data_IF_840349587240
#
_entry.id   IF_840349587240
#
_cell.length_a   1.000
_cell.length_b   1.000
_cell.length_c   1.000
_cell.angle_alpha   90.00
_cell.angle_beta   90.00
_cell.angle_gamma   90.00
#
_symmetry.space_group_name_H-M   'P 1'
#
loop_
_entity.id
_entity.type
_entity.pdbx_description
1 polymer ?
#
# COMPACT_ATOMS: atom_id res chain seq x y z
N UNK A 1 -6.16 -2.91 2.18
CA UNK A 1 -5.37 -3.72 1.57
C UNK A 1 -6.34 -4.92 1.77
N UNK A 2 -7.05 -4.68 2.95
CA UNK A 2 -7.69 -6.18 4.03
C UNK A 2 -9.28 -5.64 4.22
N UNK A 3 -9.57 -6.10 5.29
CA UNK A 3 -10.55 -5.99 5.62
C UNK A 3 -10.93 -7.34 6.85
N UNK A 4 -11.63 -7.03 7.93
CA UNK A 4 -11.67 -8.20 8.74
C UNK A 4 -13.06 -8.51 8.44
N UNK A 5 -13.19 -10.21 8.58
CA UNK A 5 -14.24 -10.86 8.62
C UNK A 5 -15.20 -10.75 10.12
N UNK A 6 -16.62 -10.59 9.58
CA UNK A 6 -17.65 -10.54 10.52
C UNK A 6 -17.51 -9.41 11.58
N UNK A 7 -16.86 -8.08 11.38
CA UNK A 7 -16.81 -7.09 11.95
C UNK A 7 -17.70 -6.01 11.47
N UNK A 8 -18.51 -5.18 12.22
CA UNK A 8 -19.83 -4.64 11.62
C UNK A 8 -18.57 -3.24 11.24
N UNK A 9 -18.85 -2.77 9.58
CA UNK A 9 -18.55 -2.02 8.96
C UNK A 9 -18.72 -0.49 8.97
N UNK A 10 -19.12 -0.46 10.55
CA UNK A 10 -19.53 0.68 11.40
C UNK A 10 -18.30 0.81 12.23
N UNK A 11 -18.07 -0.32 12.86
CA UNK A 11 -17.41 -0.61 14.03
C UNK A 11 -16.19 -0.02 14.06
N UNK A 12 -15.71 0.68 14.99
CA UNK A 12 -14.55 1.98 14.95
C UNK A 12 -13.27 1.65 14.54
N UNK A 13 -13.27 0.00 15.19
CA UNK A 13 -11.60 -0.56 14.33
C UNK A 13 -11.55 -1.26 13.23
N UNK A 14 -12.51 -1.36 12.39
CA UNK A 14 -12.88 -2.08 11.13
C UNK A 14 -11.54 -0.78 10.07
N UNK A 15 -11.46 -1.26 9.32
CA UNK A 15 -10.79 -0.72 8.07
C UNK A 15 -11.70 0.44 6.96
N UNK A 16 -12.78 -0.29 7.29
CA UNK A 16 -13.41 1.01 6.37
C UNK A 16 -13.52 2.56 7.61
N UNK A 17 -13.86 2.23 8.84
CA UNK A 17 -13.79 3.24 9.88
C UNK A 17 -12.81 3.73 10.12
N UNK A 18 -11.39 2.97 9.91
CA UNK A 18 -10.12 3.66 10.00
C UNK A 18 -10.09 4.27 8.80
N UNK A 19 -10.10 3.91 7.30
CA UNK A 19 -10.01 4.62 6.11
C UNK A 19 -10.55 6.09 6.19
N UNK A 20 -12.22 5.77 6.09
CA UNK A 20 -13.20 6.84 6.59
C UNK A 20 -12.47 7.80 7.19
N UNK A 21 -12.70 7.30 7.96
CA UNK A 21 -11.88 8.58 9.41
C UNK A 21 -10.80 9.64 9.73
N UNK A 22 -9.16 8.66 8.95
CA UNK A 22 -8.14 8.97 8.76
C UNK A 22 -7.45 9.68 7.57
N UNK A 23 -8.97 9.25 6.59
CA UNK A 23 -8.08 9.89 4.84
C UNK A 23 -9.57 10.23 4.60
N UNK A 24 -10.24 9.36 3.87
CA UNK A 24 -11.25 9.73 2.88
C UNK A 24 -12.09 11.37 2.82
N UNK A 25 -12.33 11.01 4.12
CA UNK A 25 -13.74 12.43 4.64
C UNK A 25 -13.12 13.97 4.84
N UNK A 26 -11.60 13.72 4.35
CA UNK A 26 -10.32 14.50 4.49
C UNK A 26 -9.76 15.60 2.91
N UNK A 27 -10.35 14.27 2.18
CA UNK A 27 -9.77 14.94 0.66
C UNK A 27 -10.80 14.59 -0.36
N UNK A 28 -10.64 15.61 -1.30
CA UNK A 28 -12.19 15.24 -2.32
C UNK A 28 -12.29 14.28 -3.31
N UNK A 29 -11.96 13.00 -2.71
CA UNK A 29 -11.91 11.77 -3.33
C UNK A 29 -13.38 11.10 -3.66
N UNK A 30 -13.97 10.61 -4.64
CA UNK A 30 -16.07 10.21 -5.18
C UNK A 30 -15.85 9.21 -4.18
N UNK A 31 -16.47 9.11 -3.75
CA UNK A 31 -16.72 7.75 -2.88
C UNK A 31 -17.24 6.53 -3.73
N UNK A 32 -17.93 6.83 -4.70
CA UNK A 32 -17.89 5.80 -5.47
C UNK A 32 -16.50 5.36 -5.99
N UNK A 33 -15.32 5.82 -6.32
CA UNK A 33 -14.08 5.28 -6.59
C UNK A 33 -13.08 5.05 -5.10
N UNK A 34 -13.80 4.54 -4.07
CA UNK A 34 -13.49 4.26 -3.15
C UNK A 34 -13.92 2.73 -2.60
N UNK A 35 -12.65 1.32 -3.24
CA UNK A 35 -13.02 0.31 -2.71
C UNK A 35 -12.91 -0.44 -1.76
N UNK A 36 -13.30 -1.14 -0.82
CA UNK A 36 -12.84 -2.10 0.10
C UNK A 36 -13.47 -3.07 0.26
N UNK A 37 -12.50 -4.03 0.52
CA UNK A 37 -13.24 -5.47 0.58
C UNK A 37 -14.40 -5.75 1.69
N UNK A 38 -15.57 -6.10 1.79
CA UNK A 38 -16.90 -6.51 1.91
C UNK A 38 -16.45 -7.66 3.18
N UNK A 39 -15.91 -7.60 4.69
CA UNK A 39 -15.83 -8.99 5.29
C UNK A 39 -17.01 -9.33 5.70
N UNK A 40 -17.95 -8.58 5.72
CA UNK A 40 -19.55 -8.98 6.35
C UNK A 40 -20.32 -9.89 4.74
N UNK A 41 -19.39 -10.00 3.56
CA UNK A 41 -20.29 -10.18 2.70
C UNK A 41 -20.44 -11.98 2.70
N UNK A 42 -21.81 -12.39 2.27
CA UNK A 42 -22.20 -13.55 2.35
C UNK A 42 -21.61 -14.91 1.78
N UNK A 43 -21.03 -13.94 0.90
CA UNK A 43 -20.00 -15.00 0.17
C UNK A 43 -18.66 -14.42 0.00
N UNK A 44 -17.51 -14.99 1.15
CA UNK A 44 -16.26 -14.44 1.03
C UNK A 44 -15.47 -14.65 -0.41
N UNK A 45 -15.33 -15.64 -1.31
CA UNK A 45 -14.73 -15.87 -2.03
C UNK A 45 -15.54 -15.27 -2.81
N UNK A 46 -16.41 -15.22 -3.45
CA UNK A 46 -17.19 -14.32 -4.27
C UNK A 46 -16.62 -12.75 -4.44
N UNK A 47 -16.76 -12.34 -2.55
CA UNK A 47 -16.47 -11.00 -2.48
C UNK A 47 -14.78 -10.80 -3.02
N UNK A 48 -13.79 -11.54 -2.79
CA UNK A 48 -12.63 -11.99 -3.28
C UNK A 48 -12.40 -11.62 -4.51
N UNK A 49 -13.40 -12.55 -5.70
CA UNK A 49 -13.34 -12.58 -7.06
C UNK A 49 -13.62 -11.02 -7.76
N UNK A 50 -14.89 -10.63 -7.07
CA UNK A 50 -15.15 -9.28 -7.05
C UNK A 50 -13.99 -8.46 -7.20
N UNK A 51 -13.77 -8.34 -6.10
CA UNK A 51 -12.17 -6.98 -5.85
C UNK A 51 -11.72 -7.14 -6.93
N UNK A 52 -11.06 -8.36 -7.14
CA UNK A 52 -9.82 -8.94 -8.29
C UNK A 52 -10.18 -8.38 -9.66
N UNK A 53 -11.73 -8.67 -10.22
CA UNK A 53 -11.97 -8.15 -11.24
C UNK A 53 -12.55 -6.84 -11.34
N UNK A 54 -12.55 -5.60 -10.17
CA UNK A 54 -12.74 -4.40 -10.12
C UNK A 54 -11.00 -3.63 -10.37
N UNK A 55 -10.41 -4.12 -9.40
CA UNK A 55 -8.92 -3.83 -10.01
C UNK A 55 -8.12 -3.78 -11.04
N UNK A 56 -8.79 -4.75 -12.28
CA UNK A 56 -8.78 -5.43 -13.45
C UNK A 56 -9.45 -4.33 -14.65
N UNK A 57 -10.59 -4.25 -13.76
CA UNK A 57 -11.81 -3.26 -14.85
C UNK A 57 -11.12 -1.67 -14.69
N UNK A 58 -10.40 -1.28 -13.82
CA UNK A 58 -9.78 0.04 -13.40
C UNK A 58 -8.56 -0.06 -14.11
N UNK A 59 -7.91 -1.07 -14.47
CA UNK A 59 -6.82 -0.88 -15.84
C UNK A 59 -5.47 -1.18 -15.04
N UNK A 60 -5.62 -2.41 -13.63
CA UNK A 60 -4.56 -2.93 -12.80
C UNK A 60 -4.37 -1.17 -11.87
N UNK A 61 -3.37 -1.57 -10.86
CA UNK A 61 -2.65 -0.28 -9.54
C UNK A 61 -1.53 -0.01 -10.18
N UNK A 62 -1.78 1.24 -10.41
CA UNK A 62 -0.22 2.15 -10.65
C UNK A 62 0.74 1.89 -9.38
N UNK A 63 0.30 2.93 -8.51
CA UNK A 63 0.75 2.37 -7.45
C UNK A 63 -0.06 1.90 -6.12
N UNK A 64 0.76 0.95 -5.26
CA UNK A 64 0.44 0.10 -4.29
C UNK A 64 1.13 0.69 -3.30
N UNK A 65 0.15 1.37 -2.27
CA UNK A 65 1.44 1.85 -0.96
C UNK A 65 0.69 0.62 -0.07
N UNK A 66 1.98 0.11 0.75
CA UNK A 66 1.98 -1.06 1.93
C UNK A 66 2.75 -0.64 3.08
N UNK A 67 2.74 -1.08 3.86
CA UNK A 67 3.48 -1.39 5.44
C UNK A 67 3.86 -2.75 5.27
N UNK A 68 4.83 -3.24 6.15
CA UNK A 68 5.36 -4.07 6.86
C UNK A 68 5.03 -5.17 8.19
N UNK A 69 4.85 -6.02 7.96
CA UNK A 69 4.17 -6.92 9.83
C UNK A 69 5.85 -7.26 10.30
N UNK A 70 5.64 -7.06 11.77
CA UNK A 70 6.98 -7.52 12.49
C UNK A 70 7.97 -8.79 12.03
N UNK A 71 6.90 -9.24 10.99
CA UNK A 71 6.76 -11.29 10.70
C UNK A 71 6.72 -11.04 9.47
N UNK A 72 7.44 -9.74 8.34
CA UNK A 72 7.38 -9.57 7.33
C UNK A 72 6.36 -9.98 5.90
N UNK A 73 4.98 -9.82 6.81
CA UNK A 73 4.13 -9.76 5.78
C UNK A 73 3.55 -8.96 5.03
N UNK A 74 3.37 -9.20 3.81
CA UNK A 74 2.18 -7.56 3.32
C UNK A 74 1.26 -7.88 3.29
N UNK A 75 0.12 -7.31 3.72
CA UNK A 75 -1.63 -7.05 3.90
C UNK A 75 -1.67 -8.35 5.08
N UNK A 76 -2.68 -9.20 5.04
CA UNK A 76 -2.55 -10.38 5.78
C UNK A 76 -2.16 -11.81 5.00
N UNK A 77 -1.12 -11.35 4.27
CA UNK A 77 -0.53 -12.39 3.74
C UNK A 77 0.46 -12.70 4.76
N UNK A 78 0.22 -13.61 5.61
CA UNK A 78 0.55 -14.36 6.61
C UNK A 78 1.72 -15.50 6.44
N UNK A 79 2.98 -15.91 7.37
CA UNK A 79 4.09 -16.71 6.71
C UNK A 79 3.89 -17.95 6.71
N UNK A 80 4.54 -18.21 5.47
CA UNK A 80 3.70 -19.37 4.31
C UNK A 80 2.60 -19.12 3.47
N UNK A 81 2.44 -18.25 3.13
CA UNK A 81 1.40 -17.72 2.34
C UNK A 81 2.48 -17.80 0.99
N UNK A 82 1.42 -17.92 -0.05
CA UNK A 82 1.87 -18.15 -1.76
C UNK A 82 2.61 -16.74 -2.43
N UNK A 83 4.29 -16.71 -2.73
CA UNK A 83 4.21 -15.73 -3.23
C UNK A 83 3.59 -15.27 -4.71
N UNK A 84 2.35 -15.70 -5.04
CA UNK A 84 1.73 -15.68 -5.87
C UNK A 84 0.17 -15.74 -5.88
N UNK A 85 -0.06 -15.88 -4.73
CA UNK A 85 -1.54 -15.70 -4.11
C UNK A 85 -2.41 -14.52 -4.72
N UNK A 86 -4.30 -14.40 -4.73
CA UNK A 86 -4.82 -13.92 -5.31
C UNK A 86 -5.19 -13.46 -3.73
N UNK A 87 -6.46 -12.31 -4.12
CA UNK A 87 -7.27 -11.93 -3.01
C UNK A 87 -8.35 -13.52 -2.13
N UNK A 88 -8.24 -13.06 -1.22
CA UNK A 88 -9.32 -14.67 -0.09
C UNK A 88 -9.07 -14.18 0.70
N UNK A 89 -9.74 -15.05 1.67
CA UNK A 89 -9.74 -15.16 3.00
C UNK A 89 -8.73 -15.63 3.90
N UNK A 90 -7.95 -15.50 5.08
CA UNK A 90 -6.70 -15.63 5.57
C UNK A 90 -7.23 -15.59 6.77
N UNK A 91 -6.86 -16.71 7.50
CA UNK A 91 -7.07 -16.77 9.22
C UNK A 91 -5.80 -16.13 9.94
N UNK A 92 -6.25 -15.27 10.47
CA UNK A 92 -4.99 -14.15 11.36
C UNK A 92 -4.04 -15.16 12.31
N UNK A 93 -3.01 -15.51 12.12
CA UNK A 93 -1.80 -15.62 12.93
C UNK A 93 -1.76 -15.57 14.20
N UNK A 94 -1.22 -15.98 15.31
CA UNK A 94 -1.35 -15.80 16.56
C UNK A 94 -0.74 -14.62 16.83
N UNK A 95 0.33 -14.26 16.68
CA UNK A 95 0.87 -12.47 16.57
C UNK A 95 0.33 -11.90 16.68
N UNK A 96 -0.28 -11.80 15.40
CA UNK A 96 -1.20 -10.92 14.48
C UNK A 96 -2.77 -10.60 15.58
N UNK A 97 -3.18 -11.96 16.22
CA UNK A 97 -4.32 -11.11 17.18
C UNK A 97 -3.67 -10.84 18.36
N UNK A 98 -2.61 -11.10 18.54
CA UNK A 98 -1.74 -10.16 19.60
C UNK A 98 -1.11 -9.09 19.39
N UNK A 99 -0.76 -8.67 18.55
CA UNK A 99 -0.89 -7.31 18.22
C UNK A 99 -1.63 -6.70 18.12
N UNK A 100 -2.85 -7.11 17.41
CA UNK A 100 -4.26 -6.04 17.54
C UNK A 100 -4.62 -6.33 18.31
N UNK A 101 -5.18 -7.16 19.98
CA UNK A 101 -5.55 -7.80 20.83
C UNK A 101 -6.16 -5.83 21.56
N UNK A 102 -4.74 -4.97 21.23
CA UNK A 102 -5.07 -3.45 21.65
C UNK A 102 -6.22 -2.17 21.23
N UNK A 103 -6.50 -2.69 20.28
CA UNK A 103 -7.82 -2.31 19.36
C UNK A 103 -8.98 -2.82 20.12
N UNK A 104 -8.79 -4.29 20.68
CA UNK A 104 -10.56 -4.66 20.59
C UNK A 104 -9.92 -4.72 22.71
N UNK A 105 -10.25 -3.51 23.18
CA UNK A 105 -10.03 -3.56 24.34
C UNK A 105 -8.70 -4.44 25.09
N UNK A 106 -7.81 -4.96 24.78
CA UNK A 106 -7.10 -6.37 25.13
C UNK A 106 -7.45 -7.47 25.40
N UNK A 107 -8.65 -7.70 24.97
CA UNK A 107 -9.53 -9.18 24.61
C UNK A 107 -9.17 -9.92 23.53
N UNK A 108 -8.27 -10.91 23.35
CA UNK A 108 -7.93 -11.64 22.47
C UNK A 108 -9.91 -12.34 21.69
N UNK A 109 -10.23 -12.84 22.37
CA UNK A 109 -11.61 -13.27 21.97
C UNK A 109 -12.56 -12.15 21.23
N UNK A 110 -12.19 -10.89 21.27
CA UNK A 110 -12.73 -10.29 20.12
C UNK A 110 -12.21 -9.59 19.00
N UNK A 111 -10.86 -10.39 18.73
CA UNK A 111 -10.46 -10.09 17.75
C UNK A 111 -11.11 -11.09 16.51
N UNK A 112 -11.11 -10.26 15.40
CA UNK A 112 -11.89 -11.43 14.35
C UNK A 112 -10.73 -12.30 13.95
N UNK A 113 -10.96 -13.69 13.82
CA UNK A 113 -9.91 -14.87 13.78
C UNK A 113 -9.98 -14.60 12.21
N UNK A 114 -10.41 -14.23 11.28
CA UNK A 114 -10.29 -13.93 9.60
C UNK A 114 -10.18 -12.54 9.01
N UNK A 115 -9.73 -12.19 8.18
CA UNK A 115 -9.81 -11.23 7.45
C UNK A 115 -10.27 -11.69 5.71
N UNK A 116 -10.37 -10.70 4.78
CA UNK A 116 -10.43 -10.78 3.33
C UNK A 116 -9.02 -10.04 3.07
N UNK A 117 -8.04 -10.53 2.17
CA UNK A 117 -6.36 -9.71 2.13
C UNK A 117 -6.56 -10.07 0.70
N UNK A 118 -6.13 -8.81 -0.17
CA UNK A 118 -5.20 -8.98 -1.60
C UNK A 118 -4.02 -10.08 -0.61
N UNK A 119 -3.89 -10.83 -2.07
CA UNK A 119 -2.53 -11.26 -2.75
C UNK A 119 -1.47 -10.94 -2.46
N UNK A 120 -0.04 -11.93 -2.59
CA UNK A 120 0.55 -11.29 -2.82
C UNK A 120 1.03 -11.05 -4.39
N UNK A 121 0.56 -11.82 -5.01
CA UNK A 121 0.34 -11.79 -6.26
C UNK A 121 -0.58 -10.62 -7.08
N UNK A 122 -1.34 -10.15 -6.30
CA UNK A 122 -2.14 -8.96 -6.61
C UNK A 122 -1.17 -7.43 -6.54
N UNK A 123 -0.39 -7.74 -5.68
CA UNK A 123 0.04 -6.33 -5.14
C UNK A 123 1.71 -6.42 -6.07
N UNK A 124 2.43 -7.64 -6.62
CA UNK A 124 2.77 -7.60 -7.59
C UNK A 124 2.66 -7.30 -8.95
N UNK A 125 1.51 -7.59 -9.09
CA UNK A 125 0.75 -6.90 -10.52
C UNK A 125 0.90 -5.55 -10.15
N UNK A 126 1.16 -4.44 -9.48
CA UNK A 126 1.22 -3.36 -9.34
C UNK A 126 2.10 -2.27 -10.62
N UNK A 127 1.77 -1.48 -10.85
CA UNK A 127 3.17 -0.94 -11.76
C UNK A 127 4.31 -0.55 -10.83
N UNK A 128 3.64 -0.07 -9.98
CA UNK A 128 4.85 0.43 -8.57
C UNK A 128 4.67 0.10 -7.24
N UNK A 129 5.27 -0.48 -6.13
CA UNK A 129 5.71 -0.42 -5.32
C UNK A 129 6.03 0.05 -4.34
N UNK A 130 5.23 0.84 -2.90
CA UNK A 130 6.04 1.60 -2.29
C UNK A 130 5.85 0.87 -0.77
N UNK A 131 6.75 0.54 0.01
CA UNK A 131 6.09 -0.05 1.29
C UNK A 131 7.52 1.06 2.42
N UNK A 132 6.18 1.66 3.25
CA UNK A 132 6.15 2.65 4.40
C UNK A 132 7.03 1.37 5.57
N UNK A 133 7.80 1.47 6.09
CA UNK A 133 8.44 0.85 7.52
C UNK A 133 9.50 2.30 8.63
N UNK A 134 8.88 2.15 9.47
CA UNK A 134 9.26 2.47 10.73
C UNK A 134 9.02 2.18 12.18
N UNK A 135 10.10 2.55 12.83
CA UNK A 135 10.66 2.07 14.00
C UNK A 135 11.66 0.88 14.24
N UNK A 136 11.86 0.39 15.15
CA UNK A 136 12.86 -0.94 15.53
C UNK A 136 12.74 -1.92 15.29
N UNK A 137 11.07 -1.79 15.97
CA UNK A 137 10.45 -3.21 16.03
C UNK A 137 10.31 -3.83 14.52
N UNK A 138 11.07 -3.51 13.53
CA UNK A 138 10.59 -3.72 11.92
C UNK A 138 11.63 -4.09 11.65
N UNK A 139 12.86 -3.79 12.04
CA UNK A 139 14.30 -3.72 11.72
C UNK A 139 14.45 -5.04 11.24
N UNK A 140 14.55 -6.22 11.98
CA UNK A 140 14.48 -7.92 11.52
C UNK A 140 13.72 -7.98 10.46
N UNK A 141 12.57 -7.60 10.48
CA UNK A 141 11.58 -7.88 9.05
C UNK A 141 11.67 -7.24 7.63
N UNK A 142 12.48 -6.04 7.79
CA UNK A 142 12.63 -5.29 6.54
C UNK A 142 14.72 -6.17 6.38
N UNK A 143 15.15 -6.44 7.36
CA UNK A 143 16.18 -7.47 6.63
C UNK A 143 16.10 -8.54 6.26
N UNK A 144 15.25 -9.49 6.89
CA UNK A 144 14.53 -10.39 5.61
C UNK A 144 14.11 -10.70 4.75
N UNK A 145 13.48 -8.60 4.51
CA UNK A 145 12.68 -8.87 3.45
C UNK A 145 13.56 -8.40 2.07
N UNK A 146 14.92 -7.63 2.24
CA UNK A 146 15.82 -7.83 1.37
C UNK A 146 17.44 -7.79 1.44
N UNK A 147 17.73 -8.16 2.56
CA UNK A 147 19.03 -9.00 2.60
C UNK A 147 19.24 -10.38 2.44
N UNK A 148 18.43 -10.87 3.19
CA UNK A 148 17.95 -12.56 3.07
C UNK A 148 17.30 -12.91 1.83
N UNK A 149 17.45 -14.16 0.96
CA UNK A 149 16.38 -14.22 -0.20
C UNK A 149 15.26 -14.58 -0.20
N UNK A 150 14.31 -14.23 -1.57
CA UNK A 150 12.97 -14.90 -1.51
C UNK A 150 12.10 -15.49 -0.63
N UNK A 151 11.75 -15.79 0.26
CA UNK A 151 10.67 -16.80 0.93
C UNK A 151 9.74 -16.44 1.59
N UNK A 152 8.88 -17.11 1.17
CA UNK A 152 7.03 -16.90 1.86
C UNK A 152 6.76 -17.18 3.35
N UNK A 153 8.35 -17.33 3.99
CA UNK A 153 8.12 -16.93 5.35
C UNK A 153 7.91 -15.67 5.95
N UNK A 154 8.64 -14.66 5.00
CA UNK A 154 8.68 -13.12 4.80
C UNK A 154 8.10 -12.62 3.94
N UNK A 155 6.97 -12.17 3.51
CA UNK A 155 6.11 -12.61 1.82
C UNK A 155 6.48 -10.64 1.65
N UNK A 156 7.15 -9.89 2.09
CA UNK A 156 7.25 -8.86 1.66
C UNK A 156 8.75 -9.03 0.39
N UNK A 157 9.89 -9.96 0.78
CA UNK A 157 10.91 -10.63 -0.10
C UNK A 157 10.67 -10.99 -1.07
N UNK A 158 9.00 -11.04 -1.11
CA UNK A 158 8.89 -10.95 -3.33
C UNK A 158 9.00 -10.01 -3.60
N UNK A 159 8.36 -8.89 -3.21
CA UNK A 159 9.60 -7.67 -3.52
C UNK A 159 10.77 -7.33 -4.73
N UNK A 160 11.73 -8.37 -4.10
CA UNK A 160 12.60 -8.37 -5.04
C UNK A 160 12.71 -8.83 -6.00
N UNK A 161 11.60 -9.48 -6.52
CA UNK A 161 11.16 -9.59 -8.45
C UNK A 161 10.37 -8.66 -8.56
N UNK A 162 9.66 -7.83 -8.22
CA UNK A 162 9.11 -6.70 -8.74
C UNK A 162 10.26 -5.87 -9.62
N UNK A 163 9.92 -5.13 -11.04
CA UNK A 163 10.41 -4.62 -11.42
C UNK A 163 10.71 -3.09 -10.78
N UNK A 164 9.54 -2.32 -9.98
CA UNK A 164 9.96 -1.24 -9.29
C UNK A 164 9.05 -1.62 -8.31
N UNK A 165 10.16 -1.33 -6.74
CA UNK A 165 9.76 -1.30 -5.85
C UNK A 165 10.36 -0.16 -5.24
N UNK A 166 10.11 0.69 -3.95
CA UNK A 166 10.06 1.64 -3.55
C UNK A 166 10.08 1.32 -1.96
N UNK A 167 11.15 1.29 -1.51
CA UNK A 167 10.89 1.03 0.51
C UNK A 167 11.65 2.36 0.97
N UNK A 168 10.61 2.92 1.72
CA UNK A 168 10.86 4.21 2.56
C UNK A 168 10.77 3.61 4.14
N UNK A 169 12.21 4.10 4.58
CA UNK A 169 12.66 3.77 6.02
C UNK A 169 12.68 4.46 6.73
N UNK A 170 13.17 4.71 8.11
CA UNK A 170 13.07 5.61 9.20
C UNK A 170 14.93 4.57 10.08
N UNK A 171 15.32 5.51 10.46
CA UNK A 171 16.65 5.26 10.50
C UNK A 171 16.52 3.99 11.60
N UNK A 172 15.92 3.71 12.51
CA UNK A 172 15.31 2.47 13.19
C UNK A 172 15.51 1.11 12.68
N UNK A 173 14.17 1.77 11.29
CA UNK A 173 14.03 0.30 11.12
C UNK A 173 15.48 -0.25 10.29
N UNK A 174 16.14 0.63 10.10
CA UNK A 174 17.69 -0.16 9.28
C UNK A 174 18.34 -0.95 10.37
N UNK A 175 18.33 -0.93 11.61
CA UNK A 175 19.60 -1.35 13.07
C UNK A 175 19.49 -2.59 12.41
N UNK A 176 19.15 -3.35 11.90
CA UNK A 176 19.55 -4.96 11.66
C UNK A 176 20.02 -5.43 10.02
N UNK A 177 20.28 -3.91 9.49
CA UNK A 177 20.76 -4.09 8.08
C UNK A 177 22.55 -3.92 8.25
N UNK A 178 22.78 -4.74 7.30
CA UNK A 178 24.88 -4.53 6.91
C UNK A 178 24.71 -3.11 7.12
N UNK A 179 26.01 -2.61 7.56
CA UNK A 179 26.23 -1.14 7.01
C UNK A 179 26.39 -0.53 5.86
N UNK A 180 27.27 -1.61 4.87
CA UNK A 180 27.48 -1.76 3.98
C UNK A 180 26.04 -1.18 2.57
N UNK A 181 24.98 -1.88 3.52
CA UNK A 181 23.28 -1.67 2.63
C UNK A 181 23.35 -0.53 2.53
N UNK A 182 23.19 0.03 4.29
CA UNK A 182 22.76 1.58 4.00
C UNK A 182 23.57 2.13 3.73
N UNK A 183 25.10 2.37 4.20
CA UNK A 183 26.00 3.28 3.23
C UNK A 183 25.13 3.43 1.47
N UNK A 184 25.37 2.20 0.95
CA UNK A 184 25.20 2.32 -0.37
C UNK A 184 23.77 3.23 -1.06
N UNK A 185 22.51 2.96 -0.08
CA UNK A 185 21.34 3.85 -0.38
C UNK A 185 21.42 5.38 0.39
N UNK A 186 22.05 5.31 1.53
CA UNK A 186 22.25 7.21 1.57
C UNK A 186 23.04 7.69 0.79
N UNK A 187 24.27 7.16 0.02
CA UNK A 187 25.24 7.35 -1.26
C UNK A 187 23.86 7.29 -2.12
N UNK A 188 22.48 7.08 -1.98
CA UNK A 188 21.87 7.58 -3.54
C UNK A 188 20.92 8.38 -2.90
N UNK A 189 20.70 8.90 -1.65
CA UNK A 189 19.75 9.87 -1.39
C UNK A 189 19.82 11.50 -2.46
N UNK A 190 21.05 11.82 -2.97
CA UNK A 190 20.65 12.60 -3.51
C UNK A 190 20.01 12.78 -4.57
N UNK A 191 19.69 11.37 -5.24
CA UNK A 191 19.33 10.90 -6.66
C UNK A 191 17.87 10.81 -6.51
N UNK A 192 17.48 10.10 -5.28
CA UNK A 192 16.26 9.54 -4.78
C UNK A 192 15.50 10.64 -4.60
N UNK A 193 16.07 11.34 -3.75
CA UNK A 193 15.42 12.89 -3.36
C UNK A 193 14.88 13.72 -5.01
N UNK A 194 15.31 13.96 -5.94
CA UNK A 194 14.82 14.06 -7.09
C UNK A 194 13.46 14.12 -7.09
N UNK A 195 13.09 12.43 -7.15
CA UNK A 195 11.28 11.94 -6.77
C UNK A 195 10.40 13.03 -6.40
N UNK A 196 10.98 13.62 -5.21
CA UNK A 196 10.25 14.17 -4.73
C UNK A 196 10.42 16.28 -4.34
N UNK A 197 11.39 16.24 -4.86
CA UNK A 197 12.05 17.81 -5.11
C UNK A 197 12.42 18.09 -6.53
N UNK A 198 12.24 19.04 -7.10
CA UNK A 198 10.90 19.99 -6.48
C UNK A 198 9.81 18.98 -6.22
N UNK A 199 9.05 19.31 -5.23
CA UNK A 199 7.33 19.00 -5.66
C UNK A 199 6.58 20.17 -6.37
N UNK A 200 5.91 19.07 -7.09
CA UNK A 200 4.85 19.60 -8.07
C UNK A 200 3.59 20.15 -7.13
N UNK A 201 2.79 21.22 -7.83
CA UNK A 201 1.95 21.72 -6.95
C UNK A 201 0.84 21.95 -8.20
N UNK A 202 -0.28 21.30 -7.73
CA UNK A 202 -1.99 21.34 -9.32
C UNK A 202 -1.18 23.12 -9.29
N UNK A 203 -1.53 24.23 -8.21
CA UNK A 203 -1.26 25.59 -8.72
C UNK A 203 -0.19 26.18 -9.46
N UNK A 204 0.59 25.00 -9.87
CA UNK A 204 1.63 25.70 -10.44
C UNK A 204 1.42 25.12 -12.05
N UNK A 205 0.17 23.87 -12.12
CA UNK A 205 0.40 24.05 -13.65
C UNK A 205 -1.29 24.87 -13.79
N UNK A 206 -1.72 25.45 -13.20
CA UNK A 206 -2.72 26.46 -13.23
C UNK A 206 -2.94 27.97 -13.42
N UNK A 207 -1.64 28.36 -13.45
CA UNK A 207 -0.83 29.21 -13.45
C UNK A 207 -0.26 29.74 -15.01
N UNK A 208 -0.44 28.69 -16.03
CA UNK A 208 -0.07 28.61 -17.36
C UNK A 208 -0.97 28.91 -18.52
N UNK A 209 -2.12 29.08 -17.80
CA UNK A 209 -3.42 29.03 -18.29
C UNK A 209 -3.97 30.86 -18.50
N UNK A 210 -3.29 31.53 -19.03
CA UNK A 210 -3.93 33.07 -19.24
C UNK A 210 -2.75 33.64 -19.89
N UNK A 211 -3.53 33.95 -21.37
CA UNK A 211 -4.12 34.78 -21.91
C UNK A 211 -4.51 34.16 -23.48
N UNK A 212 -5.77 34.83 -24.03
CA UNK A 212 -5.52 34.57 -25.68
C UNK A 212 -4.68 35.71 -26.36
N UNK A 213 -3.70 35.38 -27.19
CA UNK A 213 -2.69 36.23 -27.81
C UNK A 213 -3.99 37.08 -28.89
N UNK A 214 -3.15 38.65 -28.23
CA UNK A 214 -4.11 39.83 -29.19
C UNK A 214 -4.17 39.82 -30.43
N UNK A 215 -4.82 39.58 -31.19
CA UNK A 215 -4.72 40.18 -32.97
C UNK A 215 -3.85 40.44 -33.39
N UNK A 216 -3.49 39.41 -34.17
CA UNK A 216 -2.46 39.90 -35.55
C UNK A 216 -3.23 40.41 -36.17
N UNK A 217 -3.11 41.75 -37.09
CA UNK A 217 -3.27 42.30 -38.06
C UNK A 217 -3.61 41.69 -39.79
N UNK A 218 -4.31 41.41 -40.48
CA UNK A 218 -4.11 40.39 -41.46
C UNK A 218 -3.77 42.19 -42.51
N UNK A 219 -2.26 42.31 -42.82
CA UNK A 219 -1.91 43.38 -43.62
C UNK A 219 -2.41 42.29 -45.17
N UNK A 220 -3.35 43.20 -45.73
CA UNK A 220 -3.67 43.26 -46.95
C UNK A 220 -2.32 43.34 -48.33
N UNK A 221 -1.83 41.76 -49.09
CA UNK A 221 -1.40 42.22 -50.45
C UNK A 221 -2.29 41.20 -51.56
N UNK A 222 -2.87 42.45 -52.23
CA UNK A 222 -3.61 42.08 -53.16
C UNK A 222 -2.67 43.36 -54.60
N UNK A 223 -2.19 43.11 -55.33
CA UNK A 223 -1.85 43.98 -56.57
C UNK A 223 -0.37 44.01 -56.28
#
# INVERSE_FOLDING_TARGET
MDEYVGLPRDHPESYHSFMWTHFFKEVDIDPANVHILDGNASDLEKECARFEREITLAGGIELFVGGIGPDGHIAFNEPGSSLVSRTRVKTLARDTILANARFFGGDLDKVPTMALTVGVGTVMDAREVMILITGAHKALALYKAIEDGVNHMWTVSAFQQHPHSTFVCDEDATLELRVKTVKYFKGLMYVHNKLVDPMLSIKDSQSKVVEPSQGVHADSYLE
#
